data_IF_622996646842
#
_entry.id   IF_622996646842
#
_cell.length_a   1.000
_cell.length_b   1.000
_cell.length_c   1.000
_cell.angle_alpha   90.00
_cell.angle_beta   90.00
_cell.angle_gamma   90.00
#
_symmetry.space_group_name_H-M   'P 1'
#
loop_
_entity.id
_entity.type
_entity.pdbx_description
1 polymer ?
#
# COMPACT_ATOMS: atom_id res chain seq x y z
N UNK A 1 -21.71 13.57 -10.12
CA UNK A 1 -22.47 12.56 -8.65
C UNK A 1 -21.11 12.84 -7.70
N UNK A 2 -21.74 13.66 -6.14
CA UNK A 2 -20.13 13.42 -5.45
C UNK A 2 -20.57 12.06 -4.80
N UNK A 3 -19.38 11.52 -5.23
CA UNK A 3 -18.96 9.98 -4.53
C UNK A 3 -18.86 10.53 -2.95
N UNK A 4 -19.99 9.86 -2.20
CA UNK A 4 -19.71 9.90 -0.69
C UNK A 4 -18.68 9.23 -0.46
N UNK A 5 -17.52 9.32 0.14
CA UNK A 5 -16.27 8.41 0.53
C UNK A 5 -16.81 7.77 1.33
N UNK A 6 -17.57 6.77 1.58
CA UNK A 6 -18.39 6.12 2.74
C UNK A 6 -17.31 5.83 3.39
N UNK A 7 -17.05 6.61 5.02
CA UNK A 7 -16.12 6.36 5.56
C UNK A 7 -15.81 5.17 6.11
N UNK A 8 -15.50 4.15 5.31
CA UNK A 8 -15.86 2.76 6.05
C UNK A 8 -14.68 2.72 7.35
N UNK A 9 -15.28 1.94 8.29
CA UNK A 9 -14.59 1.76 9.46
C UNK A 9 -13.55 1.62 9.27
N UNK A 10 -12.02 1.64 9.46
CA UNK A 10 -10.84 1.38 9.55
C UNK A 10 -10.33 0.73 10.37
N UNK A 11 -11.53 0.09 11.57
CA UNK A 11 -11.03 -0.76 12.07
C UNK A 11 -11.27 -2.49 12.12
N UNK A 12 -11.84 -2.72 10.62
CA UNK A 12 -12.68 -3.69 9.76
C UNK A 12 -11.06 -4.00 9.12
N UNK A 13 -9.92 -2.89 8.70
CA UNK A 13 -9.18 -3.23 7.33
C UNK A 13 -8.03 -3.85 8.10
N UNK A 14 -7.94 -4.89 7.66
CA UNK A 14 -6.60 -5.56 8.48
C UNK A 14 -5.10 -5.07 7.49
N UNK A 15 -4.19 -5.30 8.96
CA UNK A 15 -2.70 -4.29 7.83
C UNK A 15 -2.37 -4.78 6.65
N UNK A 16 -2.77 -5.77 6.28
CA UNK A 16 -3.05 -6.17 4.79
C UNK A 16 -3.33 -5.48 3.56
N UNK A 17 -4.31 -4.80 3.99
CA UNK A 17 -5.24 -3.28 3.08
C UNK A 17 -3.87 -2.68 2.82
N UNK A 18 -3.71 -1.94 4.40
CA UNK A 18 -2.53 -0.76 4.06
C UNK A 18 -1.32 -0.84 3.13
N UNK A 19 -0.82 -2.33 3.59
CA UNK A 19 0.37 -2.67 2.54
C UNK A 19 -0.24 -2.51 0.90
N UNK A 20 -1.44 -3.05 0.86
CA UNK A 20 -1.57 -2.74 -0.92
C UNK A 20 -2.22 -1.48 -1.22
N UNK A 21 -2.39 -1.00 -0.09
CA UNK A 21 -2.74 0.68 -0.36
C UNK A 21 -1.62 1.25 -0.96
N UNK A 22 -0.05 1.29 -0.03
CA UNK A 22 1.13 1.54 0.08
C UNK A 22 1.93 0.84 -1.22
N UNK A 23 1.43 -0.22 -1.56
CA UNK A 23 2.28 -0.52 -3.10
C UNK A 23 1.43 -0.15 -4.22
N UNK A 24 0.34 0.02 -4.16
CA UNK A 24 -0.01 1.54 -5.25
C UNK A 24 0.23 2.30 -5.44
N UNK A 25 0.06 2.86 -4.40
CA UNK A 25 0.93 4.71 -4.07
C UNK A 25 2.37 4.15 -4.71
N UNK A 26 2.63 3.30 -4.33
CA UNK A 26 4.70 3.47 -4.88
C UNK A 26 4.38 2.93 -6.62
N UNK A 27 3.53 2.22 -7.30
CA UNK A 27 3.40 2.37 -7.89
C UNK A 27 2.84 3.33 -9.31
N UNK A 28 2.02 3.85 -8.50
CA UNK A 28 1.74 5.71 -9.07
C UNK A 28 2.95 6.33 -9.30
N UNK A 29 3.91 6.70 -8.07
CA UNK A 29 5.61 7.11 -8.23
C UNK A 29 6.46 6.66 -9.10
N UNK A 30 5.98 5.33 -9.18
CA UNK A 30 7.08 4.80 -10.73
C UNK A 30 6.54 5.17 -11.85
N UNK A 31 5.24 5.34 -12.31
CA UNK A 31 4.57 5.63 -13.55
C UNK A 31 4.65 6.66 -13.56
N UNK A 32 4.75 7.86 -12.78
CA UNK A 32 4.88 8.92 -12.56
C UNK A 32 6.75 9.82 -13.09
N UNK A 33 7.02 9.24 -11.79
CA UNK A 33 9.02 9.07 -12.27
C UNK A 33 9.02 8.09 -13.92
N UNK A 34 8.31 7.34 -14.47
CA UNK A 34 8.59 6.64 -15.94
C UNK A 34 8.35 7.73 -17.08
N UNK A 35 7.47 8.13 -16.84
CA UNK A 35 6.59 8.87 -17.88
C UNK A 35 7.33 10.29 -17.96
N UNK A 36 8.06 10.65 -16.82
CA UNK A 36 9.01 11.56 -17.18
C UNK A 36 10.02 11.38 -17.74
N UNK A 37 10.48 10.53 -17.62
CA UNK A 37 12.06 9.25 -18.14
C UNK A 37 11.73 9.36 -19.68
N UNK A 38 10.51 9.42 -19.96
CA UNK A 38 10.37 8.61 -21.18
C UNK A 38 9.86 9.67 -22.08
N UNK A 39 9.48 11.07 -21.69
CA UNK A 39 8.49 12.04 -22.26
C UNK A 39 6.97 11.74 -22.62
N UNK A 40 6.74 10.53 -21.35
CA UNK A 40 5.22 10.35 -22.54
C UNK A 40 3.94 10.41 -21.03
N UNK A 41 2.97 10.59 -21.70
CA UNK A 41 2.11 11.16 -21.06
C UNK A 41 1.76 10.10 -19.54
N UNK A 42 1.31 10.94 -18.56
CA UNK A 42 0.65 9.89 -17.11
C UNK A 42 -0.89 10.36 -17.75
N UNK A 43 -1.29 9.26 -17.33
CA UNK A 43 -3.05 9.22 -17.11
C UNK A 43 -3.57 9.24 -15.71
N UNK A 44 -4.63 9.69 -15.02
CA UNK A 44 -5.57 9.80 -14.18
C UNK A 44 -6.72 9.82 -14.27
N UNK A 45 -7.57 9.29 -13.43
CA UNK A 45 -9.20 9.44 -13.19
C UNK A 45 -9.62 10.47 -12.11
N UNK A 46 -9.85 11.46 -12.72
CA UNK A 46 -10.19 12.72 -12.01
C UNK A 46 -11.51 12.97 -12.46
N UNK A 47 -12.62 12.83 -11.10
CA UNK A 47 -13.98 13.50 -11.52
C UNK A 47 -14.78 12.58 -12.08
N UNK A 48 -14.12 11.24 -12.29
CA UNK A 48 -14.83 10.35 -13.09
C UNK A 48 -14.51 10.34 -14.62
N UNK A 49 -13.68 10.94 -15.22
CA UNK A 49 -12.91 11.41 -16.34
C UNK A 49 -11.24 11.10 -16.14
N UNK A 50 -10.86 10.14 -17.58
CA UNK A 50 -9.46 10.09 -18.05
C UNK A 50 -9.19 11.43 -17.97
N UNK A 51 -7.86 12.02 -17.32
CA UNK A 51 -6.98 13.29 -17.82
C UNK A 51 -5.76 12.53 -17.98
N UNK A 52 -5.55 12.82 -19.31
CA UNK A 52 -3.55 12.81 -19.67
C UNK A 52 -2.63 14.03 -19.07
N UNK A 53 -1.99 13.80 -18.47
CA UNK A 53 -1.23 14.59 -18.02
C UNK A 53 0.35 14.58 -18.65
N UNK A 54 0.87 15.85 -19.19
CA UNK A 54 2.46 15.65 -19.32
C UNK A 54 3.06 15.57 -18.09
N UNK A 55 4.32 15.17 -18.44
CA UNK A 55 5.33 15.33 -17.51
C UNK A 55 5.70 16.67 -16.52
N UNK A 56 5.91 17.57 -17.36
CA UNK A 56 5.50 18.90 -16.33
C UNK A 56 4.46 19.16 -15.37
N UNK A 57 3.28 18.32 -15.65
CA UNK A 57 1.83 18.94 -14.89
C UNK A 57 1.71 17.51 -13.94
N UNK A 58 2.77 16.39 -13.66
CA UNK A 58 2.41 15.19 -12.82
C UNK A 58 2.89 15.56 -11.11
N UNK A 59 3.79 16.64 -11.21
CA UNK A 59 4.46 17.33 -9.87
C UNK A 59 3.10 17.10 -8.39
N UNK A 60 2.42 17.74 -8.72
CA UNK A 60 0.96 17.61 -7.72
C UNK A 60 0.58 16.52 -7.56
N UNK A 61 0.55 15.32 -8.34
CA UNK A 61 -0.16 13.87 -8.07
C UNK A 61 0.91 13.12 -7.71
N UNK A 62 2.45 13.13 -7.63
CA UNK A 62 3.38 12.52 -7.24
C UNK A 62 3.57 13.11 -5.44
N UNK A 63 3.42 14.60 -5.96
CA UNK A 63 3.85 14.74 -3.64
C UNK A 63 2.35 14.30 -3.32
N UNK A 64 1.24 14.09 -3.77
CA UNK A 64 0.24 13.34 -3.55
C UNK A 64 0.42 11.98 -2.35
N UNK A 65 1.25 10.79 -4.03
CA UNK A 65 1.30 10.03 -3.74
C UNK A 65 2.93 9.71 -2.71
N UNK A 66 3.51 10.85 -2.69
CA UNK A 66 4.49 10.62 -1.12
C UNK A 66 3.90 10.81 -0.28
N UNK A 67 3.02 11.84 0.47
CA UNK A 67 2.31 11.69 1.65
C UNK A 67 1.41 10.85 1.96
N UNK A 68 0.94 9.89 0.98
CA UNK A 68 0.60 8.73 1.33
C UNK A 68 1.20 7.71 1.44
N UNK A 69 2.26 7.17 0.86
CA UNK A 69 3.07 6.30 1.39
C UNK A 69 3.79 6.44 2.70
N UNK A 70 3.93 7.84 2.50
CA UNK A 70 4.36 8.37 4.12
C UNK A 70 3.13 8.04 5.64
N UNK A 71 1.82 8.45 5.19
CA UNK A 71 0.91 8.21 5.55
C UNK A 71 0.43 6.78 6.08
N UNK A 72 0.50 5.72 4.94
CA UNK A 72 0.24 4.46 4.91
C UNK A 72 1.66 3.47 5.78
N UNK A 73 2.80 3.82 5.76
CA UNK A 73 3.94 3.56 6.41
C UNK A 73 4.00 3.58 8.02
N UNK A 74 3.01 5.14 8.21
CA UNK A 74 3.45 5.30 9.62
C UNK A 74 2.49 4.39 9.97
N UNK A 75 0.89 4.02 9.28
CA UNK A 75 -0.28 3.15 10.34
C UNK A 75 0.21 2.03 10.20
N UNK A 76 0.61 1.23 8.77
CA UNK A 76 1.28 0.19 8.79
C UNK A 76 2.33 -0.20 10.46
N UNK A 77 3.46 0.71 10.54
CA UNK A 77 4.24 0.28 11.81
C UNK A 77 3.57 0.38 13.43
N UNK A 78 2.36 1.50 13.07
CA UNK A 78 1.49 1.64 14.26
C UNK A 78 0.84 0.20 14.61
N UNK A 79 0.36 -0.78 13.52
CA UNK A 79 -0.37 -2.05 13.43
C UNK A 79 0.51 -3.04 14.08
N UNK A 80 1.74 -2.59 13.53
CA UNK A 80 2.72 -3.99 13.23
C UNK A 80 3.29 -3.74 15.25
N UNK A 81 3.32 -2.69 15.55
CA UNK A 81 3.56 -2.61 17.14
C UNK A 81 2.95 -3.25 17.83
N UNK A 82 1.50 -3.17 17.65
CA UNK A 82 0.25 -3.57 18.60
C UNK A 82 -0.28 -4.82 18.27
N UNK A 83 0.22 -5.55 17.11
CA UNK A 83 0.38 -7.36 17.16
C UNK A 83 2.03 -7.85 16.71
N UNK A 84 2.60 -7.59 18.42
CA UNK A 84 4.28 -8.02 18.03
C UNK A 84 4.53 -9.83 17.51
N UNK A 85 3.46 -10.93 17.64
CA UNK A 85 3.09 -11.94 17.17
C UNK A 85 2.52 -12.24 16.18
N UNK A 86 2.27 -11.52 15.39
CA UNK A 86 1.94 -11.66 14.07
C UNK A 86 2.67 -12.45 13.02
N UNK A 87 3.94 -12.78 13.51
CA UNK A 87 5.11 -13.28 13.04
C UNK A 87 5.58 -14.59 13.38
N UNK A 88 4.99 -14.94 14.88
CA UNK A 88 5.21 -16.38 14.94
C UNK A 88 4.38 -17.28 14.49
N UNK A 89 4.30 -17.56 12.87
CA UNK A 89 4.19 -18.46 11.71
C UNK A 89 5.17 -19.89 11.95
N UNK A 90 6.28 -19.87 13.00
CA UNK A 90 6.63 -21.78 13.46
C UNK A 90 7.18 -21.64 15.00
N UNK A 91 6.31 -21.35 15.68
CA UNK A 91 6.54 -22.62 16.79
C UNK A 91 5.88 -23.97 15.96
N UNK A 92 7.09 -24.58 16.18
CA UNK A 92 7.35 -25.66 15.58
C UNK A 92 6.38 -26.40 17.15
N UNK A 93 5.66 -27.80 16.57
CA UNK A 93 4.94 -28.72 17.91
C UNK A 93 5.99 -29.32 18.08
N UNK A 94 6.08 -28.51 19.55
CA UNK A 94 6.82 -29.41 20.76
C UNK A 94 6.24 -30.90 20.74
N UNK A 95 7.11 -31.87 20.08
CA UNK A 95 7.42 -33.21 20.49
C UNK A 95 6.47 -33.91 19.52
N UNK A 96 7.30 -34.25 18.00
CA UNK A 96 7.18 -35.60 17.78
C UNK A 96 8.64 -35.82 17.36
N UNK A 97 9.12 -36.40 17.90
CA UNK A 97 10.32 -36.91 18.20
C UNK A 97 10.32 -38.57 17.72
N UNK A 98 10.81 -39.26 16.23
CA UNK A 98 10.61 -40.50 16.42
C UNK A 98 11.34 -41.79 17.02
N UNK A 99 10.87 -43.06 16.76
CA UNK A 99 11.63 -44.56 17.77
C UNK A 99 12.92 -44.45 17.68
N UNK A 100 12.89 -44.83 19.20
CA UNK A 100 14.37 -45.42 19.47
C UNK A 100 14.28 -46.15 20.86
N UNK A 101 13.99 -47.48 20.50
CA UNK A 101 14.35 -48.68 21.43
C UNK A 101 14.14 -48.61 22.73
N UNK A 102 12.69 -50.29 23.28
CA UNK A 102 13.67 -51.12 24.45
C UNK A 102 12.92 -52.31 23.87
#
# INVERSE_FOLDING_TARGET
>A
MKIRSEKWDESILGIDHYRAERALANAGLDAIRRARRFGTDFVVQEGGRAKSLRPEETAPYEKRFLEDVERLSRKIAELEAQNPGAFALNDRPKGQEPGGKA
#
